data_IF_247252492317
#
_entry.id   IF_247252492317
#
_cell.length_a   1.000
_cell.length_b   1.000
_cell.length_c   1.000
_cell.angle_alpha   90.00
_cell.angle_beta   90.00
_cell.angle_gamma   90.00
#
_symmetry.space_group_name_H-M   'P 1'
#
loop_
_entity.id
_entity.type
_entity.pdbx_description
1 polymer ?
#
# COMPACT_ATOMS: atom_id res chain seq x y z
N UNK A 1 8.96 6.84 -2.78
CA UNK A 1 7.74 7.55 -2.24
C UNK A 1 6.67 6.37 -2.37
N UNK A 2 5.13 6.25 -1.03
CA UNK A 2 4.39 5.27 -0.91
C UNK A 2 3.46 6.04 -1.64
N UNK A 3 2.64 5.11 -2.43
CA UNK A 3 1.92 5.86 -4.03
C UNK A 3 1.20 4.81 -4.49
N UNK A 4 0.63 3.69 -4.30
CA UNK A 4 -0.27 2.90 -4.84
C UNK A 4 -0.76 2.01 -3.34
N UNK A 5 -2.26 2.16 -3.19
CA UNK A 5 -3.14 1.82 -2.20
C UNK A 5 -3.45 0.30 -2.78
N UNK A 6 -3.53 -1.16 -2.49
CA UNK A 6 -3.89 -2.07 -3.35
C UNK A 6 -4.79 -2.36 -1.54
N UNK A 7 -5.91 -3.21 -2.09
CA UNK A 7 -6.89 -3.45 -0.80
C UNK A 7 -7.71 -4.83 -1.46
N UNK A 8 -7.97 -5.40 -0.02
CA UNK A 8 -8.93 -6.75 -0.09
C UNK A 8 -9.77 -6.71 1.42
N UNK A 9 -10.87 -7.38 0.25
CA UNK A 9 -11.46 -8.10 1.83
C UNK A 9 -11.67 -9.71 2.00
N UNK A 10 -11.21 -10.47 3.43
CA UNK A 10 -11.50 -11.99 3.48
C UNK A 10 -11.53 -11.88 4.59
N UNK A 11 -12.55 -13.53 4.60
CA UNK A 11 -12.90 -14.48 5.11
C UNK A 11 -11.26 -15.18 6.41
N UNK A 12 -11.99 -15.42 7.16
CA UNK A 12 -10.52 -16.52 7.88
C UNK A 12 -9.70 -17.64 7.41
N UNK A 13 -10.77 -18.32 6.73
CA UNK A 13 -9.79 -19.06 6.18
C UNK A 13 -9.65 -18.76 4.81
N UNK A 14 -9.81 -17.77 4.09
CA UNK A 14 -8.93 -17.21 2.82
C UNK A 14 -7.80 -16.43 3.58
N UNK A 15 -7.12 -16.04 4.25
CA UNK A 15 -6.18 -15.75 4.64
C UNK A 15 -4.85 -15.77 4.29
N UNK A 16 -5.11 -17.83 3.51
CA UNK A 16 -3.98 -17.99 3.04
C UNK A 16 -3.55 -17.42 1.45
N UNK A 17 -4.81 -16.99 1.25
CA UNK A 17 -5.41 -16.55 -0.54
C UNK A 17 -4.99 -15.42 -0.59
N UNK A 18 -4.66 -14.18 0.66
CA UNK A 18 -3.92 -13.08 0.84
C UNK A 18 -2.61 -13.19 1.27
N UNK A 19 -2.21 -13.63 1.74
CA UNK A 19 -0.81 -14.03 1.95
C UNK A 19 0.32 -14.15 0.49
N UNK A 20 -0.53 -15.26 -0.49
CA UNK A 20 -0.02 -15.71 -1.05
C UNK A 20 -0.43 -14.73 -2.43
N UNK A 21 -0.90 -13.81 -2.36
CA UNK A 21 -1.35 -12.71 -3.49
C UNK A 21 -0.30 -11.89 -2.95
N UNK A 22 -0.07 -11.34 -1.66
CA UNK A 22 1.20 -10.50 -1.35
C UNK A 22 1.87 -10.69 -1.79
N UNK A 23 3.05 -12.12 -1.65
CA UNK A 23 3.70 -12.42 -2.17
C UNK A 23 4.18 -12.23 -3.59
N UNK A 24 2.93 -12.51 -4.32
CA UNK A 24 3.14 -12.26 -5.65
C UNK A 24 3.49 -11.42 -6.54
N UNK A 25 2.74 -9.89 -5.26
CA UNK A 25 2.89 -8.70 -5.75
C UNK A 25 4.01 -7.48 -5.19
N UNK A 26 4.56 -8.15 -4.21
CA UNK A 26 5.41 -7.46 -3.16
C UNK A 26 6.40 -8.44 -2.42
N UNK A 27 7.09 -9.62 -3.45
CA UNK A 27 7.63 -10.55 -2.79
C UNK A 27 8.97 -9.73 -2.14
N UNK A 28 9.84 -10.38 -1.35
CA UNK A 28 11.01 -9.37 -0.79
C UNK A 28 12.48 -10.32 -2.05
N UNK A 29 12.03 -11.21 -2.19
CA UNK A 29 12.99 -12.07 -2.81
C UNK A 29 13.39 -11.57 -4.23
N UNK A 30 12.60 -10.96 -5.18
CA UNK A 30 12.34 -10.33 -6.03
C UNK A 30 12.39 -9.12 -6.57
N UNK A 31 12.13 -8.30 -7.43
CA UNK A 31 12.11 -6.73 -8.18
C UNK A 31 10.48 -6.76 -8.49
N UNK A 32 9.71 -7.78 -8.40
CA UNK A 32 8.60 -7.64 -9.76
C UNK A 32 7.90 -7.42 -8.77
N UNK A 33 6.87 -6.21 -9.54
CA UNK A 33 5.75 -5.85 -9.04
C UNK A 33 6.63 -4.33 -8.01
N UNK A 34 5.74 -4.47 -6.77
CA UNK A 34 6.03 -3.60 -5.41
C UNK A 34 7.48 -4.06 -4.36
N UNK A 35 8.02 -2.74 -3.59
CA UNK A 35 8.47 -3.50 -2.36
C UNK A 35 8.02 -4.05 -1.57
N UNK A 36 8.29 -5.22 -0.85
CA UNK A 36 7.86 -5.49 0.25
C UNK A 36 7.96 -4.83 1.51
N UNK A 37 8.54 -3.81 1.36
CA UNK A 37 8.65 -2.90 2.50
C UNK A 37 7.53 -1.57 2.34
N UNK A 38 6.88 -1.52 3.59
CA UNK A 38 5.92 -0.52 3.41
C UNK A 38 4.38 -0.45 4.21
N UNK A 39 3.50 0.32 3.82
CA UNK A 39 2.32 0.58 5.20
C UNK A 39 1.45 -0.43 5.07
N UNK A 40 0.98 -0.74 6.18
CA UNK A 40 -0.32 -1.68 5.99
C UNK A 40 -1.49 -1.34 6.63
N UNK A 41 -2.73 -1.41 6.63
CA UNK A 41 -3.66 -1.42 7.56
C UNK A 41 -4.67 -2.75 7.81
N UNK A 42 -5.16 -3.00 8.65
CA UNK A 42 -6.34 -3.58 9.12
C UNK A 42 -7.72 -2.88 9.24
N UNK A 43 -8.72 -3.10 8.55
CA UNK A 43 -10.39 -2.22 8.65
C UNK A 43 -11.37 -2.86 8.53
N UNK A 44 -12.46 -2.31 9.36
CA UNK A 44 -13.66 -2.99 9.60
C UNK A 44 -14.33 -2.81 8.25
N UNK A 45 -15.16 -3.93 7.59
CA UNK A 45 -15.54 -3.36 6.43
C UNK A 45 -16.80 -2.85 6.36
N UNK A 46 -17.71 -3.17 7.77
CA UNK A 46 -19.05 -2.70 7.91
C UNK A 46 -19.49 -1.30 8.44
N UNK A 47 -17.95 -0.59 8.50
CA UNK A 47 -17.88 0.62 9.05
C UNK A 47 -16.87 1.41 8.57
N UNK A 48 -15.92 1.12 7.50
CA UNK A 48 -15.03 1.57 7.10
C UNK A 48 -13.61 2.15 8.06
N UNK A 49 -13.94 1.54 9.45
CA UNK A 49 -13.08 1.80 10.68
C UNK A 49 -11.48 1.12 10.52
N UNK A 50 -10.52 2.13 10.93
CA UNK A 50 -9.13 1.60 10.75
C UNK A 50 -8.67 1.06 11.95
N UNK A 51 -8.84 -0.17 12.10
CA UNK A 51 -8.60 -1.22 13.68
C UNK A 51 -6.86 -1.16 13.96
N UNK A 52 -6.12 -1.33 12.81
CA UNK A 52 -4.51 -1.07 12.91
C UNK A 52 -3.94 -0.35 11.87
N UNK A 53 -2.80 -0.03 12.33
CA UNK A 53 -1.93 0.59 10.72
C UNK A 53 -0.78 -0.04 11.78
N UNK A 54 -0.12 -0.43 10.76
CA UNK A 54 1.51 -1.11 11.20
C UNK A 54 2.04 -0.61 9.54
N UNK A 55 3.58 -0.25 9.74
CA UNK A 55 4.66 -0.76 8.92
C UNK A 55 5.66 -1.98 8.60
N UNK A 56 6.25 -2.82 8.20
CA UNK A 56 6.71 -3.69 7.57
C UNK A 56 7.89 -3.61 6.31
N UNK A 57 8.92 -4.01 7.07
CA UNK A 57 9.96 -4.42 5.65
C UNK A 57 9.69 -5.40 5.09
N UNK A 58 9.06 -6.57 5.27
CA UNK A 58 8.29 -7.23 4.65
C UNK A 58 6.68 -7.66 5.01
N UNK A 59 5.95 -7.18 4.23
CA UNK A 59 4.68 -7.06 4.08
C UNK A 59 3.88 -8.41 4.68
N UNK A 60 4.34 -9.37 3.09
CA UNK A 60 3.91 -11.07 3.08
C UNK A 60 3.91 -11.68 4.43
N UNK A 61 5.25 -11.61 5.06
CA UNK A 61 5.88 -12.04 6.20
C UNK A 61 5.08 -11.60 7.50
N UNK A 62 4.82 -9.87 7.16
CA UNK A 62 4.02 -9.61 8.19
C UNK A 62 2.56 -9.78 8.50
N UNK A 63 2.25 -9.90 7.41
CA UNK A 63 0.96 -10.40 7.29
C UNK A 63 0.25 -12.29 8.10
N UNK A 64 1.36 -12.61 7.48
CA UNK A 64 1.53 -14.19 7.85
C UNK A 64 1.33 -14.57 9.38
N UNK A 65 2.42 -13.63 9.87
CA UNK A 65 2.78 -13.62 11.31
C UNK A 65 1.28 -12.89 12.46
N UNK A 66 0.98 -11.62 11.94
CA UNK A 66 -0.44 -11.01 12.50
C UNK A 66 -1.58 -12.17 11.82
N UNK A 67 -1.87 -12.81 10.94
CA UNK A 67 -3.18 -13.80 10.54
C UNK A 67 -3.00 -15.32 11.53
N UNK A 68 -1.72 -15.27 11.94
CA UNK A 68 -1.44 -16.73 12.74
C UNK A 68 -1.11 -17.62 11.65
N UNK A 69 -0.24 -17.42 10.27
CA UNK A 69 -0.28 -18.69 9.67
C UNK A 69 1.49 -19.01 9.83
N UNK A 70 2.39 -17.94 10.30
CA UNK A 70 3.58 -18.05 11.02
C UNK A 70 4.22 -17.73 12.79
N UNK A 71 5.01 -18.37 13.11
CA UNK A 71 4.90 -18.12 14.35
C UNK A 71 5.07 -16.25 14.43
N UNK A 72 4.51 -15.67 15.45
CA UNK A 72 4.64 -13.93 15.65
C UNK A 72 5.18 -13.69 16.89
N UNK A 73 6.29 -12.63 16.97
CA UNK A 73 6.45 -12.22 18.07
C UNK A 73 5.38 -11.77 18.95
N UNK A 74 4.80 -12.06 20.59
CA UNK A 74 3.96 -11.71 21.15
C UNK A 74 3.96 -9.84 21.40
N UNK A 75 4.83 -10.00 21.28
CA UNK A 75 5.34 -7.89 21.27
C UNK A 75 5.29 -7.47 19.85
N UNK A 76 3.81 -6.79 19.45
CA UNK A 76 3.13 -6.48 18.46
C UNK A 76 2.76 -7.03 17.58
N UNK A 77 2.08 -8.73 17.19
CA UNK A 77 1.49 -9.26 16.91
C UNK A 77 0.24 -8.63 17.27
N UNK A 78 -0.89 -8.89 16.20
CA UNK A 78 -2.62 -9.06 15.95
C UNK A 78 -3.02 -9.95 16.11
N UNK A 79 -2.99 -11.20 16.09
CA UNK A 79 -3.44 -12.33 16.14
C UNK A 79 -4.45 -12.27 16.92
N UNK A 80 -4.38 -12.09 17.96
CA UNK A 80 -4.89 -11.83 19.26
C UNK A 80 -6.35 -11.48 18.84
N UNK A 81 -5.81 -10.14 18.33
CA UNK A 81 -6.97 -8.57 17.81
C UNK A 81 -7.78 -9.39 16.48
N UNK A 82 -6.89 -10.30 16.29
CA UNK A 82 -7.75 -10.66 14.90
C UNK A 82 -8.64 -11.89 14.96
N UNK A 83 -8.39 -13.31 15.89
CA UNK A 83 -8.75 -13.83 16.37
C UNK A 83 -10.26 -13.74 17.13
N UNK A 84 -10.38 -12.59 18.04
CA UNK A 84 -11.25 -12.20 18.15
C UNK A 84 -12.11 -11.46 17.61
N UNK A 85 -11.62 -10.52 16.87
CA UNK A 85 -12.42 -9.66 16.15
C UNK A 85 -13.17 -10.84 15.34
N UNK A 86 -12.48 -11.83 14.71
CA UNK A 86 -13.52 -13.27 13.90
C UNK A 86 -14.58 -14.01 14.65
N UNK A 87 -14.58 -13.76 16.18
CA UNK A 87 -15.62 -14.69 16.80
C UNK A 87 -16.91 -13.57 16.49
N UNK A 88 -16.85 -12.17 15.75
CA UNK A 88 -18.39 -11.52 16.15
C UNK A 88 -18.07 -10.98 14.88
N UNK A 89 -17.23 -10.97 13.78
CA UNK A 89 -17.57 -10.56 12.38
C UNK A 89 -16.63 -11.37 11.56
N UNK A 90 -17.30 -11.59 9.98
CA UNK A 90 -17.47 -12.43 9.28
C UNK A 90 -15.99 -11.58 8.20
N UNK A 91 -15.62 -11.15 7.81
CA UNK A 91 -14.61 -10.30 7.04
C UNK A 91 -14.11 -9.18 7.33
N UNK A 92 -12.78 -9.28 7.63
CA UNK A 92 -11.95 -8.31 8.15
C UNK A 92 -11.15 -7.33 6.25
N UNK A 93 -11.16 -6.01 6.41
CA UNK A 93 -10.36 -5.57 5.19
C UNK A 93 -8.69 -5.67 5.37
N UNK A 94 -8.35 -5.53 4.81
CA UNK A 94 -6.85 -5.32 4.95
C UNK A 94 -6.67 -4.48 3.32
N UNK A 95 -5.58 -3.58 4.09
CA UNK A 95 -4.70 -2.62 2.50
C UNK A 95 -3.35 -2.27 2.75
N UNK A 96 -2.26 -2.21 1.64
CA UNK A 96 -1.39 -2.00 1.73
C UNK A 96 -1.05 -0.44 1.00
N UNK A 97 -0.21 0.18 1.37
CA UNK A 97 0.22 1.36 0.95
C UNK A 97 1.93 0.73 0.43
N UNK A 98 2.22 1.03 -0.73
CA UNK A 98 2.84 -0.01 -1.65
C UNK A 98 4.12 1.21 -2.07
N UNK A 99 5.46 1.15 -2.62
CA UNK A 99 6.40 2.12 -2.54
C UNK A 99 7.01 0.87 -3.76
N UNK A 100 7.92 2.05 -4.48
CA UNK A 100 8.72 1.22 -5.57
C UNK A 100 9.35 0.15 -5.09
N UNK A 101 9.97 -0.83 -6.03
CA UNK A 101 10.67 -2.04 -5.89
C UNK A 101 12.22 -1.80 -5.64
N UNK A 102 12.32 -0.22 -5.83
CA UNK A 102 14.08 0.39 -5.58
C UNK A 102 14.01 1.06 -4.77
N UNK A 103 13.36 1.17 -3.67
CA UNK A 103 13.17 1.64 -2.40
C UNK A 103 13.27 0.11 -1.55
N UNK A 104 13.17 -1.32 -2.46
CA UNK A 104 13.61 -1.82 -0.87
C UNK A 104 14.38 -2.56 -0.26
N UNK A 105 13.93 -2.57 1.24
CA UNK A 105 15.15 -2.72 1.82
C UNK A 105 15.93 -3.77 2.01
N UNK A 106 16.89 -3.81 1.38
CA UNK A 106 18.46 -4.67 1.58
C UNK A 106 18.16 -6.32 1.23
N UNK A 107 16.80 -6.99 1.05
CA UNK A 107 16.72 -8.07 1.14
C UNK A 107 16.22 -8.85 -0.35
N UNK A 108 16.55 -8.00 -1.26
CA UNK A 108 16.82 -8.48 -2.87
C UNK A 108 18.27 -8.07 -3.64
N UNK A 109 18.64 -8.42 -4.22
CA UNK A 109 20.08 -8.39 -4.90
C UNK A 109 20.15 -6.94 -5.38
N UNK A 110 19.25 -6.37 -5.50
CA UNK A 110 18.97 -4.70 -5.89
C UNK A 110 18.94 -3.99 -5.04
N UNK A 111 18.31 -4.51 -3.67
CA UNK A 111 18.46 -3.73 -2.62
C UNK A 111 19.63 -3.96 -1.92
N UNK A 112 20.66 -4.91 -2.37
CA UNK A 112 22.00 -4.97 -1.54
C UNK A 112 23.03 -4.09 -3.08
N UNK A 113 22.68 -3.69 -3.82
CA UNK A 113 23.56 -3.30 -4.72
C UNK A 113 23.09 -1.21 -4.46
N UNK A 114 21.92 -1.12 -4.07
CA UNK A 114 21.62 0.73 -4.15
C UNK A 114 21.04 0.38 -2.35
N UNK A 115 21.92 0.51 -1.67
CA UNK A 115 21.64 0.46 0.07
C UNK A 115 20.77 1.68 0.48
N UNK A 116 21.59 2.89 -0.13
CA UNK A 116 20.70 4.36 0.50
C UNK A 116 19.71 4.40 -0.43
N UNK A 117 19.12 3.37 -1.40
CA UNK A 117 17.89 3.65 -1.64
C UNK A 117 16.51 2.92 -0.61
N UNK A 118 17.02 2.10 -0.14
CA UNK A 118 16.69 0.67 0.88
C UNK A 118 16.33 2.13 1.83
N UNK A 119 17.19 2.54 2.55
CA UNK A 119 17.55 2.67 3.85
C UNK A 119 16.56 4.34 3.67
N UNK A 120 16.38 5.08 2.59
CA UNK A 120 15.85 6.11 1.93
C UNK A 120 14.22 5.47 2.15
N UNK A 121 13.75 4.23 1.76
CA UNK A 121 12.44 3.97 1.79
C UNK A 121 11.68 3.33 3.31
N UNK A 122 12.83 2.75 4.03
CA UNK A 122 12.94 2.68 5.69
C UNK A 122 12.39 3.29 6.31
N UNK A 123 13.33 4.77 6.38
CA UNK A 123 12.78 5.87 6.69
C UNK A 123 11.69 6.83 6.20
N UNK A 124 11.35 6.75 5.00
CA UNK A 124 9.94 7.16 4.41
C UNK A 124 8.57 5.92 5.12
N UNK A 125 9.06 4.92 5.18
CA UNK A 125 7.58 4.35 5.42
C UNK A 125 7.36 4.73 7.26
N UNK A 126 8.51 4.76 8.33
CA UNK A 126 8.40 5.47 9.48
C UNK A 126 7.73 6.65 9.80
N UNK A 127 8.13 7.59 9.03
CA UNK A 127 7.74 8.66 8.85
C UNK A 127 6.41 8.55 8.19
N UNK A 128 6.01 8.23 7.63
CA UNK A 128 4.52 7.84 6.66
C UNK A 128 3.46 7.51 7.88
N UNK A 129 3.53 6.14 8.55
CA UNK A 129 3.01 5.52 9.71
C UNK A 129 2.52 6.48 10.76
N UNK A 130 3.84 7.03 11.07
CA UNK A 130 3.77 7.93 12.36
C UNK A 130 3.01 9.25 12.23
N UNK A 131 2.82 9.64 10.36
CA UNK A 131 1.64 10.74 9.97
C UNK A 131 0.08 10.01 10.04
N UNK A 132 0.15 8.84 10.12
CA UNK A 132 -1.24 8.49 9.41
C UNK A 132 -1.88 8.21 10.93
N UNK A 133 -1.24 7.54 11.54
CA UNK A 133 -1.52 7.06 13.02
C UNK A 133 -1.75 8.75 13.62
N UNK A 134 -1.42 9.28 13.42
CA UNK A 134 -1.77 10.94 14.27
C UNK A 134 -2.63 11.57 13.66
N UNK A 135 -2.61 11.58 11.85
CA UNK A 135 -4.07 11.85 11.26
C UNK A 135 -4.98 10.97 11.92
N UNK A 136 -4.91 10.07 12.43
CA UNK A 136 -6.18 9.54 12.75
C UNK A 136 -6.25 9.67 14.34
N UNK A 137 -4.97 9.97 14.82
CA UNK A 137 -6.13 10.53 16.02
C UNK A 137 -6.66 12.05 16.26
N UNK A 138 -5.66 12.81 15.55
CA UNK A 138 -6.19 14.30 15.52
C UNK A 138 -7.87 13.78 14.78
N UNK A 139 -8.31 13.16 13.88
CA UNK A 139 -9.67 13.16 13.18
C UNK A 139 -10.47 12.61 14.28
N UNK A 140 -9.89 11.58 14.95
CA UNK A 140 -11.36 10.72 16.23
C UNK A 140 -10.93 10.74 17.90
N UNK A 141 -9.98 11.35 18.22
CA UNK A 141 -9.68 12.24 19.15
C UNK A 141 -8.80 10.49 19.81
N UNK A 142 -8.45 9.62 19.65
CA UNK A 142 -8.03 8.55 19.87
C UNK A 142 -7.39 7.48 19.01
N UNK A 143 -6.21 6.26 19.07
CA UNK A 143 -5.58 5.71 18.01
C UNK A 143 -6.68 4.85 17.59
N UNK A 144 -6.28 3.70 16.03
CA UNK A 144 -6.95 2.96 16.24
C UNK A 144 -6.97 1.35 17.48
N UNK A 145 -7.86 0.98 17.29
CA UNK A 145 -7.94 0.38 18.62
C UNK A 145 -6.68 -0.74 19.00
N UNK A 146 -6.23 -1.12 17.41
CA UNK A 146 -5.55 -2.27 17.90
C UNK A 146 -3.79 -1.57 17.87
N UNK A 147 -3.88 -0.01 17.94
CA UNK A 147 -2.82 0.49 17.81
C UNK A 147 -2.18 0.62 19.37
N UNK A 148 -1.75 0.17 19.89
CA UNK A 148 -1.49 0.22 21.38
C UNK A 148 -0.25 1.87 21.96
N UNK A 149 0.33 1.98 20.80
CA UNK A 149 1.75 3.48 21.31
C UNK A 149 1.14 3.96 19.69
N UNK A 150 1.37 5.51 19.57
CA UNK A 150 1.62 6.50 18.60
C UNK A 150 2.78 5.80 17.76
N UNK A 151 3.07 6.08 16.68
CA UNK A 151 4.27 5.87 15.41
C UNK A 151 5.49 7.03 15.79
N UNK A 152 5.68 7.02 14.33
CA UNK A 152 7.02 7.54 14.76
C UNK A 152 6.43 9.27 14.89
N UNK A 153 7.99 9.82 15.82
CA UNK A 153 7.73 11.01 16.32
C UNK A 153 8.02 12.07 15.04
N UNK A 154 8.65 12.10 14.43
CA UNK A 154 8.91 12.66 12.87
C UNK A 154 8.00 13.03 12.08
N UNK A 155 7.39 12.12 11.90
CA UNK A 155 5.41 11.77 11.03
C UNK A 155 4.59 12.05 11.80
N UNK A 156 4.57 12.02 13.28
CA UNK A 156 3.85 12.87 14.18
C UNK A 156 3.57 14.09 13.97
N UNK A 157 4.82 14.88 14.06
CA UNK A 157 5.13 16.34 14.03
C UNK A 157 4.21 16.83 12.96
N UNK A 158 4.62 16.47 11.38
CA UNK A 158 3.94 16.71 10.29
C UNK A 158 2.13 16.63 9.75
N UNK A 159 1.49 15.59 10.78
CA UNK A 159 0.65 15.23 10.62
C UNK A 159 -0.26 16.34 10.91
N UNK A 160 -1.40 16.70 9.98
CA UNK A 160 -2.28 17.71 9.76
C UNK A 160 -3.38 17.17 9.66
N UNK A 161 -4.96 17.60 9.99
CA UNK A 161 -6.10 17.13 9.61
C UNK A 161 -6.65 17.31 8.02
N UNK A 162 -5.69 18.05 7.37
CA UNK A 162 -5.87 17.37 5.59
C UNK A 162 -5.52 16.03 5.06
N UNK A 163 -4.60 15.67 6.27
CA UNK A 163 -4.48 14.08 5.66
C UNK A 163 -5.88 13.14 6.26
N UNK A 164 -6.87 13.27 6.15
CA UNK A 164 -7.98 12.42 6.86
C UNK A 164 -8.60 12.00 5.71
N UNK A 165 -8.54 12.57 4.41
CA UNK A 165 -8.61 11.68 3.22
C UNK A 165 -7.82 10.67 3.08
N UNK A 166 -6.30 10.45 2.93
CA UNK A 166 -5.47 9.22 2.90
C UNK A 166 -6.33 8.27 3.53
N UNK A 167 -6.90 8.49 5.18
CA UNK A 167 -7.28 7.34 6.14
C UNK A 167 -8.16 6.68 5.02
N UNK A 168 -9.30 7.21 4.50
CA UNK A 168 -10.85 7.35 3.75
C UNK A 168 -10.22 6.22 2.78
N UNK A 169 -9.23 6.96 2.26
CA UNK A 169 -8.43 5.82 0.87
C UNK A 169 -8.03 4.48 1.26
N UNK A 170 -7.39 4.49 3.10
CA UNK A 170 -7.17 3.09 3.35
C UNK A 170 -7.81 2.16 3.48
N UNK A 171 -9.21 2.47 4.11
CA UNK A 171 -10.25 1.96 4.82
C UNK A 171 -11.80 1.79 3.74
N UNK A 172 -12.24 2.54 2.93
CA UNK A 172 -13.31 2.81 2.28
C UNK A 172 -12.93 2.67 0.80
N UNK A 173 -13.05 1.28 0.24
CA UNK A 173 -12.96 1.06 -0.89
C UNK A 173 -13.83 1.28 -1.38
N UNK A 174 -15.41 1.97 -1.62
CA UNK A 174 -15.98 2.49 -2.51
C UNK A 174 -15.67 4.12 -2.61
N UNK A 175 -14.97 4.34 -1.98
CA UNK A 175 -14.39 6.06 -2.14
C UNK A 175 -13.44 5.88 -3.34
N UNK A 176 -13.93 6.60 -4.38
CA UNK A 176 -13.09 7.40 -5.54
C UNK A 176 -11.69 7.91 -5.03
N UNK A 177 -10.37 7.47 -5.58
CA UNK A 177 -9.63 7.90 -4.98
C UNK A 177 -8.23 7.26 -6.42
N UNK A 178 -7.16 8.47 -6.99
CA UNK A 178 -6.41 7.84 -8.07
C UNK A 178 -5.58 7.18 -7.54
N UNK A 179 -5.15 6.86 -6.23
CA UNK A 179 -4.14 6.78 -5.45
C UNK A 179 -4.38 4.97 -5.35
N UNK A 180 -5.71 4.42 -5.52
CA UNK A 180 -6.21 2.90 -5.34
C UNK A 180 -5.48 2.32 -6.96
N UNK A 181 -5.19 0.63 -6.56
CA UNK A 181 -5.47 0.39 -7.42
C UNK A 181 -6.81 -0.37 -8.31
N UNK A 182 -6.99 -0.64 -9.70
CA UNK A 182 -8.45 -0.80 -10.12
C UNK A 182 -8.62 -2.17 -9.79
N UNK A 183 -7.77 -2.75 -9.38
CA UNK A 183 -8.33 -4.43 -8.75
C UNK A 183 -7.72 -4.70 -7.58
N UNK A 184 -8.57 -5.14 -6.52
CA UNK A 184 -8.41 -6.04 -5.55
C UNK A 184 -7.03 -6.69 -5.71
N UNK A 185 -6.20 -6.80 -4.90
CA UNK A 185 -5.21 -7.63 -3.92
C UNK A 185 -5.44 -9.06 -4.89
N UNK A 186 -5.85 -10.32 -4.99
CA UNK A 186 -6.36 -11.15 -4.99
C UNK A 186 -6.54 -11.22 -6.62
N UNK A 187 -7.30 -10.48 -7.37
CA UNK A 187 -7.50 -10.02 -8.59
C UNK A 187 -6.28 -9.75 -9.17
N UNK A 188 -5.46 -8.60 -8.28
CA UNK A 188 -4.23 -8.13 -9.20
C UNK A 188 -3.41 -9.12 -9.11
N UNK A 189 -3.01 -9.93 -8.27
CA UNK A 189 -1.82 -11.28 -8.20
C UNK A 189 -2.78 -12.45 -9.49
N UNK A 190 -3.82 -12.69 -9.69
CA UNK A 190 -4.34 -13.34 -10.81
C UNK A 190 -4.50 -12.82 -12.28
N UNK A 191 -4.37 -11.35 -12.13
CA UNK A 191 -4.60 -11.04 -13.62
C UNK A 191 -3.61 -11.41 -14.39
N UNK A 192 -2.06 -11.76 -13.70
CA UNK A 192 -0.52 -11.82 -14.59
C UNK A 192 -0.11 -10.83 -14.73
N UNK A 193 0.94 -10.87 -16.01
CA UNK A 193 2.17 -9.50 -15.85
C UNK A 193 1.64 -8.07 -16.47
N UNK A 194 0.81 -8.51 -17.46
CA UNK A 194 0.69 -7.23 -18.13
C UNK A 194 -0.31 -6.05 -17.33
N UNK A 195 -0.62 -6.86 -16.39
CA UNK A 195 -2.12 -5.77 -15.96
C UNK A 195 -1.21 -5.43 -14.65
N UNK A 196 0.04 -5.94 -13.99
CA UNK A 196 0.70 -5.43 -12.72
C UNK A 196 1.56 -4.54 -13.52
N UNK A 197 1.93 -4.87 -15.05
CA UNK A 197 2.73 -3.87 -15.65
C UNK A 197 2.20 -2.02 -15.85
N UNK A 198 0.76 -2.58 -16.03
CA UNK A 198 -0.48 -0.85 -15.97
C UNK A 198 0.43 -0.42 -14.85
N UNK A 199 -0.18 -1.20 -13.89
CA UNK A 199 -0.10 -0.61 -12.53
C UNK A 199 1.04 0.13 -11.70
N UNK A 200 1.95 -0.71 -12.61
CA UNK A 200 3.61 0.53 -12.09
C UNK A 200 3.31 1.14 -12.73
N UNK A 201 3.11 1.46 -14.08
CA UNK A 201 3.15 2.61 -14.79
C UNK A 201 1.96 3.55 -14.27
N UNK A 202 1.07 3.21 -13.78
CA UNK A 202 0.01 4.22 -12.74
C UNK A 202 0.95 4.73 -11.59
N UNK A 203 1.78 4.03 -11.12
CA UNK A 203 2.19 3.56 -9.54
C UNK A 203 3.69 4.85 -9.82
N UNK A 204 4.19 5.08 -11.10
CA UNK A 204 5.18 6.47 -11.35
C UNK A 204 4.14 7.30 -11.38
N UNK A 205 3.22 7.54 -12.18
CA UNK A 205 2.29 8.83 -12.23
C UNK A 205 2.13 9.23 -11.10
N UNK A 206 1.60 8.46 -10.22
CA UNK A 206 1.31 8.52 -8.30
C UNK A 206 2.29 8.86 -7.83
N UNK A 207 3.79 8.85 -8.07
CA UNK A 207 4.28 8.89 -7.37
C UNK A 207 5.17 10.72 -7.82
N UNK A 208 4.94 10.98 -8.87
CA UNK A 208 5.03 12.78 -9.94
C UNK A 208 4.21 13.51 -9.13
N UNK A 209 2.75 12.80 -9.15
CA UNK A 209 1.25 13.70 -8.17
C UNK A 209 1.31 13.82 -6.80
N UNK A 210 2.39 12.63 -6.09
CA UNK A 210 2.66 13.07 -4.61
C UNK A 210 3.59 13.87 -4.60
N UNK A 211 4.53 13.65 -5.39
CA UNK A 211 5.68 15.63 -5.43
C UNK A 211 5.78 16.43 -6.08
N UNK A 212 4.41 16.39 -5.90
CA UNK A 212 3.53 18.44 -6.08
C UNK A 212 3.22 18.14 -7.82
N UNK A 213 3.26 17.44 -8.62
CA UNK A 213 2.30 17.45 -10.15
C UNK A 213 0.98 17.25 -9.88
N UNK A 214 0.14 17.79 -10.53
CA UNK A 214 -0.96 17.16 -11.12
C UNK A 214 -1.39 16.11 -11.73
N UNK A 215 -2.10 15.64 -11.59
CA UNK A 215 -2.35 14.22 -12.42
C UNK A 215 -1.68 13.85 -13.61
N UNK A 216 -2.69 15.04 -14.33
CA UNK A 216 -2.26 15.36 -15.61
C UNK A 216 -0.80 15.68 -15.95
N UNK A 217 -0.46 16.08 -15.27
CA UNK A 217 1.09 17.02 -15.29
C UNK A 217 2.42 15.56 -15.27
N UNK A 218 1.72 15.10 -13.99
CA UNK A 218 2.58 13.72 -13.96
C UNK A 218 2.25 12.55 -15.27
N UNK A 219 0.94 12.64 -15.30
CA UNK A 219 1.08 12.05 -16.97
C UNK A 219 1.30 12.33 -18.57
N UNK A 220 1.84 13.87 -18.28
CA UNK A 220 2.51 14.27 -19.54
C UNK A 220 4.29 14.41 -19.22
N UNK A 221 4.42 14.15 -17.78
CA UNK A 221 5.78 13.75 -17.76
C UNK A 221 6.52 11.96 -18.27
N UNK A 222 5.29 11.37 -17.07
CA UNK A 222 5.34 9.97 -17.80
C UNK A 222 5.59 9.58 -18.92
N UNK A 223 4.58 10.20 -20.02
CA UNK A 223 4.71 10.67 -21.64
C UNK A 223 5.78 10.83 -22.44
N UNK A 224 6.73 12.25 -21.76
CA UNK A 224 7.92 12.62 -22.12
C UNK A 224 8.86 11.69 -21.86
N UNK A 225 8.97 10.50 -21.28
CA UNK A 225 9.71 9.72 -20.71
C UNK A 225 9.56 8.22 -21.43
N UNK A 226 8.27 8.15 -22.02
CA UNK A 226 8.43 6.81 -22.75
C UNK A 226 8.42 7.45 -24.35
N UNK A 227 8.13 8.47 -24.85
CA UNK A 227 8.79 9.44 -26.26
C UNK A 227 9.82 8.78 -26.60
N UNK A 228 11.65 8.81 -25.30
CA UNK A 228 12.75 9.10 -25.47
C UNK A 228 13.11 7.47 -25.19
N UNK A 229 12.24 6.85 -24.93
CA UNK A 229 12.22 4.90 -24.66
C UNK A 229 12.28 4.25 -25.54
N UNK A 230 12.89 3.91 -26.49
CA UNK A 230 13.07 2.83 -27.87
C UNK A 230 12.57 1.56 -27.63
N UNK A 231 12.02 1.49 -26.56
CA UNK A 231 11.72 0.29 -26.20
C UNK A 231 10.45 0.19 -25.33
N UNK A 232 9.75 1.02 -25.40
CA UNK A 232 8.25 1.40 -24.84
C UNK A 232 7.41 0.87 -25.45
N UNK A 233 7.09 -0.14 -25.25
CA UNK A 233 5.46 -0.44 -25.82
C UNK A 233 4.78 0.60 -25.39
N UNK A 234 3.41 1.16 -25.86
CA UNK A 234 2.00 1.61 -25.49
C UNK A 234 1.50 1.20 -24.60
N UNK A 235 1.83 1.26 -23.26
CA UNK A 235 1.11 0.77 -22.01
C UNK A 235 0.16 1.63 -21.59
N UNK A 236 0.21 3.05 -22.17
CA UNK A 236 -0.62 4.02 -21.77
C UNK A 236 -2.09 3.99 -22.59
N UNK A 237 -2.29 3.29 -23.72
CA UNK A 237 -3.10 2.50 -24.88
C UNK A 237 -4.08 1.61 -24.12
N UNK A 238 -3.20 0.35 -23.18
CA UNK A 238 -3.81 -0.20 -22.50
C UNK A 238 -5.12 0.01 -21.67
N UNK A 239 -6.15 -1.10 -21.87
CA UNK A 239 -7.22 -0.96 -21.07
C UNK A 239 -7.74 -0.24 -19.89
N UNK A 240 -6.77 -0.03 -18.95
CA UNK A 240 -6.90 -0.44 -17.26
C UNK A 240 -6.23 1.14 -17.47
N UNK A 241 -4.97 1.53 -17.82
CA UNK A 241 -4.43 3.06 -18.51
C UNK A 241 -5.60 3.90 -18.96
N UNK A 242 -6.11 3.49 -19.53
CA UNK A 242 -7.07 4.20 -20.43
C UNK A 242 -8.78 4.59 -19.48
N UNK A 243 -8.65 3.89 -19.03
CA UNK A 243 -9.94 3.54 -18.06
C UNK A 243 -9.40 4.65 -16.78
N UNK A 244 -8.84 4.03 -16.14
CA UNK A 244 -7.57 5.54 -15.23
C UNK A 244 -7.29 6.67 -15.50
N UNK A 245 -6.79 7.22 -16.45
CA UNK A 245 -6.70 8.72 -17.22
C UNK A 245 -7.88 9.08 -17.58
N UNK A 246 -8.81 8.51 -17.78
CA UNK A 246 -10.08 9.13 -18.59
C UNK A 246 -10.71 9.41 -17.48
N UNK A 247 -10.86 9.19 -16.68
CA UNK A 247 -11.52 8.82 -14.66
C UNK A 247 -11.09 10.36 -14.22
N UNK A 248 -9.83 10.52 -14.17
CA UNK A 248 -8.59 11.11 -13.25
C UNK A 248 -7.90 12.01 -14.11
N UNK A 249 -7.75 12.49 -15.06
CA UNK A 249 -6.84 13.34 -15.85
C UNK A 249 -7.88 14.29 -16.56
N UNK A 250 -8.72 13.94 -17.20
CA UNK A 250 -9.89 14.47 -17.86
C UNK A 250 -10.21 15.79 -17.46
N UNK A 251 -10.24 16.38 -17.08
CA UNK A 251 -10.64 17.38 -16.22
C UNK A 251 -10.14 18.68 -16.13
#
# INVERSE_FOLDING_TARGET
MLATIVSDKFLIDERELIANALDEICSPNDNWGWASTGIYCFWNPSNTQILYIGLAQDIPKRFREHVGIIQCNPMGCKKTQIDEYFKTSSILGYSVLLQSCFEQAGLSALGMLLPELGDTGVKNIKTNEGLLIEAYRLQYGRLPDWNKISGNRSGSKVATPQHEPILKFLSDVDVPNPFRAELPLRSLAQAGGITVTEELELHLIRMFALGGHTLQQALEIHRTMQSKNPYSSETLDRPNCKKWISKWCRR
#
